data_IF_923689536732
#
_entry.id   IF_923689536732
#
_cell.length_a   1.000
_cell.length_b   1.000
_cell.length_c   1.000
_cell.angle_alpha   90.00
_cell.angle_beta   90.00
_cell.angle_gamma   90.00
#
_symmetry.space_group_name_H-M   'P 1'
#
loop_
_entity.id
_entity.type
_entity.pdbx_description
1 polymer ?
#
# COMPACT_ATOMS: atom_id res chain seq x y z
N UNK A 1 14.48 0.48 4.82
CA UNK A 1 14.98 -1.08 3.84
C UNK A 1 13.63 -1.36 3.42
N UNK A 2 13.41 -1.66 2.39
CA UNK A 2 11.93 -1.96 1.88
C UNK A 2 11.75 -3.23 2.05
N UNK A 3 10.48 -2.99 2.30
CA UNK A 3 9.79 -4.60 2.79
C UNK A 3 8.66 -4.79 1.83
N UNK A 4 8.50 -6.18 1.75
CA UNK A 4 7.14 -6.15 1.20
C UNK A 4 6.00 -6.84 1.73
N UNK A 5 4.59 -6.49 0.82
CA UNK A 5 2.99 -6.65 1.55
C UNK A 5 2.27 -7.12 0.30
N UNK A 6 1.18 -6.77 0.98
CA UNK A 6 0.15 -7.20 -0.41
C UNK A 6 -1.26 -6.08 -0.60
N UNK A 7 -1.78 -6.16 -1.64
CA UNK A 7 -2.87 -5.31 -1.06
C UNK A 7 -3.92 -5.53 -0.31
N UNK A 8 -4.07 -6.79 0.20
CA UNK A 8 -5.33 -7.44 1.16
C UNK A 8 -4.73 -6.67 2.39
N UNK A 9 -3.25 -7.11 2.45
CA UNK A 9 -2.86 -6.90 3.82
C UNK A 9 -2.99 -5.01 4.11
N UNK A 10 -2.31 -4.16 3.04
CA UNK A 10 -2.64 -2.98 3.19
C UNK A 10 -3.73 -2.48 3.08
N UNK A 11 -5.26 -3.59 2.70
CA UNK A 11 -6.54 -2.55 3.09
C UNK A 11 -6.73 -3.56 4.28
N UNK A 12 -6.09 -4.31 5.02
CA UNK A 12 -6.81 -4.73 6.17
C UNK A 12 -6.36 -3.96 7.44
N UNK A 13 -5.01 -3.24 7.07
CA UNK A 13 -4.27 -2.19 8.11
C UNK A 13 -4.78 -1.02 7.61
N UNK A 14 -5.75 -0.61 6.67
CA UNK A 14 -6.59 0.56 6.37
C UNK A 14 -7.87 0.26 7.49
N UNK A 15 -8.88 -0.33 6.94
CA UNK A 15 -10.08 -1.07 7.56
C UNK A 15 -9.78 -1.07 8.91
N UNK A 16 -8.63 -1.65 9.64
CA UNK A 16 -8.41 -1.70 10.87
C UNK A 16 -7.83 -0.25 11.52
N UNK A 17 -7.79 0.92 10.83
CA UNK A 17 -7.50 2.18 11.47
C UNK A 17 -6.00 1.57 11.43
N UNK A 18 -5.21 1.40 11.26
CA UNK A 18 -3.94 1.16 11.97
C UNK A 18 -2.46 2.35 10.70
N UNK A 19 -3.34 2.48 9.65
CA UNK A 19 -2.67 3.17 8.74
C UNK A 19 -4.25 3.67 8.05
N UNK A 20 -3.69 5.37 8.30
CA UNK A 20 -4.64 6.58 7.60
C UNK A 20 -4.17 6.57 6.14
N UNK A 21 -4.90 6.76 5.27
CA UNK A 21 -4.52 7.09 3.72
C UNK A 21 -4.34 8.55 3.36
N UNK A 22 -3.28 9.70 3.62
CA UNK A 22 -3.04 10.67 3.33
C UNK A 22 -2.92 11.36 1.92
N UNK A 23 -2.42 10.78 1.20
CA UNK A 23 -1.99 11.04 -0.24
C UNK A 23 -1.88 9.50 -1.59
N UNK A 24 -2.21 9.66 -2.42
CA UNK A 24 -2.39 8.36 -3.17
C UNK A 24 -1.69 8.95 -4.87
N UNK A 25 -1.24 8.56 -5.70
CA UNK A 25 -0.75 9.00 -6.56
C UNK A 25 -0.79 7.78 -7.66
N UNK A 26 -0.74 8.02 -8.93
CA UNK A 26 -0.60 6.90 -10.17
C UNK A 26 0.24 7.55 -10.67
N UNK A 27 1.41 7.41 -11.29
CA UNK A 27 2.37 7.76 -12.15
C UNK A 27 2.38 6.39 -13.45
N UNK A 28 2.22 7.33 -14.86
CA UNK A 28 2.51 6.78 -15.73
C UNK A 28 3.56 6.76 -16.37
N UNK A 29 4.38 5.49 -16.82
CA UNK A 29 5.81 5.16 -16.98
C UNK A 29 5.87 6.12 -18.53
N UNK A 30 4.68 5.26 -19.50
CA UNK A 30 4.76 5.89 -20.68
C UNK A 30 4.32 7.55 -20.70
N UNK A 31 3.86 8.11 -20.33
CA UNK A 31 3.25 9.92 -20.38
C UNK A 31 4.02 10.78 -19.70
N UNK A 32 4.56 10.10 -18.80
CA UNK A 32 5.44 10.93 -17.65
C UNK A 32 4.36 11.87 -16.73
N UNK A 33 2.97 11.39 -16.93
CA UNK A 33 1.81 12.05 -15.84
C UNK A 33 1.54 11.22 -14.29
N UNK A 34 1.39 12.33 -13.92
CA UNK A 34 1.00 11.90 -12.30
C UNK A 34 -0.77 12.27 -12.25
N UNK A 35 -1.43 11.57 -11.95
CA UNK A 35 -2.88 11.63 -11.26
C UNK A 35 -2.63 11.49 -9.94
N UNK A 36 -3.46 11.91 -9.42
CA UNK A 36 -3.56 12.08 -7.52
C UNK A 36 -4.53 11.24 -7.16
N UNK A 37 -4.79 10.20 -6.68
CA UNK A 37 -5.86 9.94 -5.63
C UNK A 37 -6.65 10.25 -4.69
N UNK A 38 -7.59 10.61 -4.33
CA UNK A 38 -8.53 10.53 -3.36
C UNK A 38 -8.08 9.34 -2.39
N UNK A 39 -7.87 10.04 -1.08
CA UNK A 39 -7.80 8.34 0.41
C UNK A 39 -8.95 7.93 0.27
N UNK A 40 -10.39 8.61 0.22
CA UNK A 40 -11.55 7.69 -0.16
C UNK A 40 -11.67 6.95 -1.70
N UNK A 41 -11.58 7.64 -2.28
CA UNK A 41 -11.01 6.29 -3.61
C UNK A 41 -10.75 5.53 -3.38
N UNK A 42 -8.96 5.91 -2.98
CA UNK A 42 -8.43 4.50 -3.10
C UNK A 42 -9.11 3.51 -1.70
N UNK A 43 -9.25 3.54 -0.82
CA UNK A 43 -9.73 3.11 0.22
C UNK A 43 -10.89 2.00 -0.49
N UNK A 44 -11.64 2.61 -1.51
CA UNK A 44 -12.92 1.65 -1.82
C UNK A 44 -12.30 1.03 -3.34
N UNK A 45 -11.64 1.68 -3.97
CA UNK A 45 -10.67 0.90 -4.98
C UNK A 45 -9.77 -0.80 -4.75
N UNK A 46 -9.43 -0.40 -3.35
CA UNK A 46 -8.63 -1.24 -2.32
C UNK A 46 -9.32 -2.35 -1.84
N UNK A 47 -10.61 -1.88 -1.33
CA UNK A 47 -11.83 -2.51 -1.05
C UNK A 47 -12.29 -3.53 -2.29
N UNK A 48 -12.63 -2.74 -2.90
CA UNK A 48 -13.05 -3.58 -4.54
C UNK A 48 -11.93 -4.32 -4.98
N UNK A 49 -10.88 -4.98 -4.81
CA UNK A 49 -10.03 -5.70 -5.46
C UNK A 49 -9.75 -6.22 -4.04
N UNK A 50 -10.26 -6.26 -3.45
CA UNK A 50 -10.31 -7.11 -1.81
C UNK A 50 -11.24 -8.27 -2.25
N UNK A 51 -12.67 -7.74 -2.34
CA UNK A 51 -13.68 -8.47 -2.54
C UNK A 51 -13.70 -9.32 -3.44
N UNK A 52 -13.13 -9.03 -4.86
CA UNK A 52 -12.52 -10.19 -5.92
C UNK A 52 -11.57 -11.52 -5.57
N UNK A 53 -11.80 -11.02 -5.03
CA UNK A 53 -11.06 -12.97 -3.76
C UNK A 53 -9.29 -12.94 -4.09
N UNK A 54 -8.74 -13.41 -5.50
CA UNK A 54 -7.55 -14.55 -5.21
C UNK A 54 -6.96 -13.20 -5.87
N UNK A 55 -7.39 -12.02 -6.23
CA UNK A 55 -6.38 -10.86 -7.24
C UNK A 55 -6.27 -10.27 -5.79
N UNK A 56 -6.76 -10.25 -4.77
CA UNK A 56 -6.18 -9.60 -3.83
C UNK A 56 -4.61 -9.50 -3.13
N UNK A 57 -4.64 -11.01 -3.47
CA UNK A 57 -2.58 -11.32 -3.16
C UNK A 57 -1.95 -11.26 -3.83
N UNK A 58 -2.39 -10.83 -5.05
CA UNK A 58 -1.46 -11.31 -6.47
C UNK A 58 -0.87 -9.94 -6.98
N UNK A 59 -1.61 -8.74 -6.12
CA UNK A 59 -0.64 -7.35 -6.31
C UNK A 59 0.20 -7.35 -4.82
N UNK A 60 1.40 -7.32 -5.31
CA UNK A 60 2.95 -6.99 -4.15
C UNK A 60 3.18 -5.52 -4.18
N UNK A 61 3.75 -5.26 -2.97
CA UNK A 61 3.85 -3.67 -2.66
C UNK A 61 4.81 -4.09 -1.70
N UNK A 62 5.93 -2.61 -2.58
CA UNK A 62 6.89 -2.47 -1.53
C UNK A 62 6.72 -1.22 -0.64
N UNK A 63 7.08 -1.19 1.00
CA UNK A 63 6.87 -0.36 1.80
C UNK A 63 7.82 0.03 2.71
N UNK A 64 7.80 1.15 2.82
CA UNK A 64 8.92 1.36 3.91
C UNK A 64 8.35 2.46 5.14
N UNK A 65 8.89 2.97 5.83
CA UNK A 65 8.81 3.50 7.35
C UNK A 65 9.02 5.25 6.85
N UNK A 66 8.59 5.94 6.71
CA UNK A 66 8.70 7.19 6.39
C UNK A 66 9.18 7.98 7.59
N UNK A 67 9.96 8.47 8.22
CA UNK A 67 10.52 8.97 9.40
C UNK A 67 10.42 10.32 9.40
N UNK A 68 10.18 11.11 8.30
CA UNK A 68 9.84 12.32 8.32
C UNK A 68 8.03 13.04 8.91
N UNK A 69 7.30 11.93 8.30
CA UNK A 69 6.17 12.50 8.34
C UNK A 69 5.60 10.99 9.73
N UNK A 70 6.38 10.16 9.89
CA UNK A 70 6.26 9.33 11.11
C UNK A 70 4.78 8.33 10.60
N UNK A 71 4.93 7.83 9.13
CA UNK A 71 4.11 7.33 8.68
C UNK A 71 4.73 6.45 7.75
N UNK A 72 4.50 6.24 6.47
CA UNK A 72 4.65 4.84 5.91
C UNK A 72 4.82 5.12 4.15
N UNK A 73 5.27 5.14 3.47
CA UNK A 73 5.68 5.06 1.88
C UNK A 73 5.08 3.69 1.32
N UNK A 74 3.99 3.04 0.20
CA UNK A 74 3.65 1.83 0.25
C UNK A 74 3.67 2.00 -1.89
N UNK A 75 4.30 1.69 -2.31
CA UNK A 75 4.55 1.51 -3.97
C UNK A 75 4.10 0.40 -4.54
N UNK A 76 3.47 0.34 -5.43
CA UNK A 76 3.13 -0.89 -6.17
C UNK A 76 3.76 -0.53 -7.58
N UNK A 77 4.30 -1.62 -7.77
CA UNK A 77 4.82 -2.01 -9.38
C UNK A 77 6.25 -1.10 -10.14
N UNK A 78 6.49 -0.14 -8.94
CA UNK A 78 8.20 0.75 -9.24
C UNK A 78 9.11 -0.20 -9.80
N UNK A 79 9.21 -1.38 -9.28
CA UNK A 79 10.37 -2.63 -9.87
C UNK A 79 10.05 -3.30 -10.86
N UNK A 80 8.68 -3.52 -11.22
CA UNK A 80 8.10 -4.22 -12.25
C UNK A 80 8.04 -3.54 -14.04
N UNK A 81 9.14 -3.92 -14.77
CA UNK A 81 9.69 -3.25 -16.14
C UNK A 81 8.17 -3.55 -17.38
N UNK A 82 7.30 -4.49 -16.49
CA UNK A 82 6.32 -4.92 -17.91
C UNK A 82 5.14 -3.89 -16.98
N UNK A 83 5.05 -2.88 -16.10
CA UNK A 83 3.55 -2.43 -15.56
C UNK A 83 4.22 -0.99 -16.05
N UNK A 84 2.96 -0.75 -16.76
CA UNK A 84 2.70 0.70 -16.75
C UNK A 84 2.42 1.95 -16.35
N UNK A 85 1.97 1.60 -15.00
CA UNK A 85 1.61 2.29 -13.64
C UNK A 85 2.47 2.19 -12.42
N UNK A 86 3.11 3.26 -11.64
CA UNK A 86 3.50 3.19 -10.56
C UNK A 86 2.51 3.32 -9.77
N UNK A 87 1.91 3.04 -8.23
CA UNK A 87 1.03 3.85 -7.67
C UNK A 87 1.81 3.63 -5.84
N UNK A 88 1.91 5.16 -5.99
CA UNK A 88 2.46 5.43 -4.64
C UNK A 88 1.41 5.95 -3.54
N UNK A 89 1.16 5.32 -2.33
CA UNK A 89 0.69 5.88 -1.18
C UNK A 89 1.44 6.50 -0.18
N UNK A 90 0.80 7.55 0.18
CA UNK A 90 1.71 8.05 1.62
C UNK A 90 0.64 7.52 2.88
N UNK A 91 0.64 6.79 3.74
CA UNK A 91 -0.03 6.35 4.60
C UNK A 91 0.58 7.30 6.21
N UNK A 92 -0.27 7.56 7.29
CA UNK A 92 -0.52 8.13 8.44
C UNK A 92 -0.32 6.80 9.64
N UNK A 93 0.29 6.69 10.49
CA UNK A 93 -0.06 5.80 11.72
C UNK A 93 -1.73 6.17 12.53
N UNK A 94 -2.19 5.26 12.58
CA UNK A 94 -3.56 5.88 13.24
C UNK A 94 -2.27 5.74 14.71
N UNK A 95 -4.08 6.92 15.48
CA UNK A 95 -3.73 7.50 16.24
C UNK A 95 -3.84 6.18 17.52
N UNK A 96 -2.51 6.40 18.72
CA UNK A 96 -2.06 5.49 19.36
C UNK A 96 -1.91 3.72 18.97
N UNK A 97 -1.37 3.89 17.74
CA UNK A 97 -0.99 2.74 17.23
C UNK A 97 0.65 2.51 17.20
N UNK A 98 1.44 1.64 17.98
CA UNK A 98 2.59 1.33 17.23
C UNK A 98 3.03 0.84 16.63
N UNK A 99 4.24 1.40 15.61
CA UNK A 99 5.19 0.56 14.80
C UNK A 99 5.22 -1.04 14.23
N UNK A 100 5.43 -1.59 15.88
CA UNK A 100 5.26 -2.93 15.63
C UNK A 100 3.82 -3.69 15.51
N UNK A 101 2.94 -3.29 15.76
CA UNK A 101 1.69 -3.55 15.14
C UNK A 101 1.17 -3.43 13.76
N UNK A 102 1.62 -2.68 13.10
CA UNK A 102 1.97 -1.96 11.57
C UNK A 102 2.85 -2.93 11.04
N UNK A 103 4.04 -3.04 11.47
CA UNK A 103 4.83 -4.04 10.73
C UNK A 103 3.88 -5.94 11.25
N UNK A 104 3.78 -6.02 12.11
CA UNK A 104 2.99 -7.37 11.67
C UNK A 104 1.42 -7.44 11.02
N UNK A 105 1.33 -6.62 11.25
CA UNK A 105 -0.48 -6.50 10.17
C UNK A 105 0.14 -6.56 8.29
N UNK A 106 1.39 -6.26 8.55
CA UNK A 106 1.58 -5.56 7.10
C UNK A 106 2.49 -6.45 6.51
N UNK A 107 3.13 -7.54 7.37
CA UNK A 107 3.78 -8.63 6.99
C UNK A 107 3.36 -9.83 6.51
N UNK A 108 3.77 -10.23 5.44
CA UNK A 108 3.58 -11.31 4.91
C UNK A 108 4.17 -12.46 5.22
N UNK A 109 3.81 -13.55 5.79
CA UNK A 109 4.20 -14.74 6.22
C UNK A 109 4.52 -15.46 4.99
N UNK A 110 6.14 -15.82 5.45
CA UNK A 110 6.60 -16.60 4.14
C UNK A 110 6.12 -18.70 4.40
N UNK A 111 5.23 -18.63 3.36
CA UNK A 111 4.87 -19.93 3.84
C UNK A 111 5.94 -21.34 3.26
N UNK A 112 6.90 -21.76 4.12
CA UNK A 112 8.15 -22.44 3.67
C UNK A 112 7.12 -23.70 3.62
N UNK A 113 7.16 -23.92 2.04
CA UNK A 113 7.43 -25.22 0.85
C UNK A 113 8.39 -25.86 1.62
#
# INVERSE_FOLDING_TARGET
MKRRTTTQKINSAITNNLLIPIKAECYNKTTCQIETINSGTLAENLQSLCESGVLASCIGWHYERDYKTNGYIAECSRTDGCAENIVTVRLRTGDGVDAEDIERALKIEETEE
#
